data_IF_838305374765
#
_entry.id   IF_838305374765
#
_cell.length_a   1.000
_cell.length_b   1.000
_cell.length_c   1.000
_cell.angle_alpha   90.00
_cell.angle_beta   90.00
_cell.angle_gamma   90.00
#
_symmetry.space_group_name_H-M   'P 1'
#
loop_
_entity.id
_entity.type
_entity.pdbx_description
1 polymer ?
#
# COMPACT_ATOMS: atom_id res chain seq x y z
N UNK A 1 46.42 68.30 -147.31
CA UNK A 1 45.73 69.67 -148.09
C UNK A 1 45.67 68.95 -149.38
N UNK A 2 44.72 68.66 -150.17
CA UNK A 2 44.08 67.86 -150.98
C UNK A 2 44.64 66.09 -151.11
N UNK A 3 43.67 65.46 -152.35
CA UNK A 3 42.42 65.54 -152.84
C UNK A 3 42.35 64.23 -154.21
N UNK A 4 40.74 63.52 -154.13
CA UNK A 4 40.74 62.84 -155.26
C UNK A 4 41.75 61.20 -155.06
N UNK A 5 41.77 60.29 -156.00
CA UNK A 5 40.42 59.53 -156.97
C UNK A 5 41.21 58.52 -157.45
N UNK A 6 40.39 56.60 -158.14
CA UNK A 6 38.98 56.25 -157.54
C UNK A 6 39.05 55.28 -159.14
N UNK A 7 38.56 54.01 -158.73
CA UNK A 7 37.66 53.29 -160.16
C UNK A 7 38.35 52.23 -160.71
N UNK A 8 38.06 50.47 -160.31
CA UNK A 8 36.99 49.95 -161.52
C UNK A 8 38.09 48.95 -163.02
N UNK A 9 38.00 47.63 -162.57
CA UNK A 9 37.41 46.90 -163.47
C UNK A 9 36.95 45.55 -163.02
N UNK A 10 36.14 44.24 -164.19
CA UNK A 10 35.24 43.36 -164.02
C UNK A 10 35.78 41.75 -165.09
N UNK A 11 35.01 41.02 -165.02
CA UNK A 11 34.19 39.93 -165.67
C UNK A 11 34.47 39.04 -166.36
N UNK A 12 34.65 37.54 -166.13
CA UNK A 12 34.61 36.10 -166.86
C UNK A 12 33.88 35.21 -165.79
N UNK A 13 32.90 33.96 -165.17
CA UNK A 13 32.27 33.37 -166.60
C UNK A 13 32.29 32.45 -167.32
N UNK A 14 31.71 31.53 -166.32
CA UNK A 14 31.53 30.14 -166.14
C UNK A 14 31.85 28.69 -166.67
N UNK A 15 32.33 27.74 -166.70
CA UNK A 15 31.76 26.23 -166.80
C UNK A 15 32.15 25.42 -165.94
N UNK A 16 31.21 24.40 -165.68
CA UNK A 16 31.05 23.51 -164.83
C UNK A 16 30.48 23.37 -163.75
N UNK A 17 28.85 22.96 -163.85
CA UNK A 17 27.87 22.47 -163.23
C UNK A 17 27.32 21.00 -163.11
N UNK A 18 26.36 21.23 -162.27
CA UNK A 18 25.29 19.98 -162.32
C UNK A 18 25.97 18.93 -161.65
N UNK A 19 26.41 18.34 -161.14
CA UNK A 19 26.57 16.91 -160.03
C UNK A 19 26.10 17.45 -158.20
N UNK A 20 26.14 18.50 -157.85
CA UNK A 20 26.06 18.94 -156.59
C UNK A 20 25.14 18.81 -155.45
N UNK A 21 23.93 18.19 -155.82
CA UNK A 21 22.85 18.80 -155.40
C UNK A 21 21.51 18.19 -154.42
N UNK A 22 22.24 16.58 -155.39
CA UNK A 22 21.15 15.49 -154.36
C UNK A 22 21.35 15.29 -153.16
N UNK A 23 22.61 15.16 -153.04
CA UNK A 23 23.21 14.09 -151.76
C UNK A 23 22.94 15.16 -150.53
N UNK A 24 22.43 16.28 -150.81
CA UNK A 24 22.38 17.81 -149.60
C UNK A 24 20.61 17.18 -148.78
N UNK A 25 19.42 17.28 -149.68
CA UNK A 25 18.18 16.90 -149.44
C UNK A 25 17.77 16.03 -148.08
N UNK A 26 18.25 14.54 -148.79
CA UNK A 26 18.26 13.64 -147.36
C UNK A 26 18.90 13.84 -146.14
N UNK A 27 20.12 14.37 -146.24
CA UNK A 27 21.45 14.87 -145.11
C UNK A 27 20.47 15.71 -144.31
N UNK A 28 19.60 16.77 -144.94
CA UNK A 28 18.57 17.67 -144.06
C UNK A 28 17.17 16.96 -143.35
N UNK A 29 16.53 16.29 -144.26
CA UNK A 29 15.60 15.64 -143.69
C UNK A 29 15.92 14.44 -142.21
N UNK A 30 17.15 14.04 -142.46
CA UNK A 30 17.98 13.18 -141.40
C UNK A 30 18.06 14.17 -140.36
N UNK A 31 18.75 15.34 -140.14
CA UNK A 31 18.85 16.43 -139.52
C UNK A 31 17.78 16.84 -138.67
N UNK A 32 16.91 17.08 -139.23
CA UNK A 32 15.04 17.20 -139.05
C UNK A 32 14.54 16.59 -138.36
N UNK A 33 14.63 15.80 -138.66
CA UNK A 33 14.07 13.96 -137.93
C UNK A 33 14.72 13.92 -136.42
N UNK A 34 16.33 14.13 -136.47
CA UNK A 34 17.04 13.90 -134.98
C UNK A 34 16.60 15.12 -134.33
N UNK A 35 16.28 16.72 -134.96
CA UNK A 35 16.45 17.57 -134.25
C UNK A 35 14.69 17.06 -133.24
N UNK A 36 13.77 17.60 -134.53
CA UNK A 36 12.04 17.08 -133.65
C UNK A 36 12.57 15.90 -132.72
N UNK A 37 13.73 14.70 -132.72
CA UNK A 37 13.58 13.92 -131.72
C UNK A 37 14.08 14.40 -130.32
N UNK A 38 15.13 15.13 -130.67
CA UNK A 38 16.01 16.32 -129.08
C UNK A 38 15.16 17.36 -129.20
N UNK A 39 14.45 17.85 -129.65
CA UNK A 39 13.37 19.16 -128.51
C UNK A 39 12.35 17.51 -128.22
N UNK A 40 11.62 16.92 -128.15
CA UNK A 40 10.62 16.36 -127.20
C UNK A 40 11.79 15.40 -126.13
N UNK A 41 12.74 15.41 -126.28
CA UNK A 41 13.89 14.91 -124.89
C UNK A 41 13.85 15.93 -124.59
N UNK A 42 14.86 17.15 -124.85
CA UNK A 42 14.40 18.67 -124.18
C UNK A 42 13.38 18.96 -123.38
N UNK A 43 12.10 18.66 -124.06
CA UNK A 43 10.53 19.56 -123.12
C UNK A 43 10.31 17.99 -122.10
N UNK A 44 10.73 17.02 -122.27
CA UNK A 44 10.58 16.10 -121.33
C UNK A 44 11.16 16.16 -120.33
N UNK A 45 12.50 16.06 -120.35
CA UNK A 45 13.49 16.23 -119.40
C UNK A 45 13.28 18.05 -118.50
N UNK A 46 12.93 18.93 -119.24
CA UNK A 46 12.15 20.10 -118.82
C UNK A 46 11.16 20.06 -118.07
N UNK A 47 10.52 19.07 -118.19
CA UNK A 47 8.93 18.78 -117.20
C UNK A 47 9.46 17.98 -115.99
N UNK A 48 10.74 17.12 -116.47
CA UNK A 48 10.97 16.25 -115.23
C UNK A 48 12.00 17.27 -114.18
N UNK A 49 12.43 18.00 -114.67
CA UNK A 49 13.48 19.24 -113.94
C UNK A 49 12.36 20.14 -112.86
N UNK A 50 11.04 20.42 -113.79
CA UNK A 50 10.07 21.14 -113.32
C UNK A 50 9.22 20.64 -111.73
N UNK A 51 8.99 19.51 -111.92
CA UNK A 51 8.52 18.11 -111.28
C UNK A 51 9.48 18.14 -110.01
N UNK A 52 11.10 17.67 -110.39
CA UNK A 52 11.91 17.55 -109.31
C UNK A 52 12.24 18.85 -108.46
N UNK A 53 11.90 20.49 -108.94
CA UNK A 53 11.79 21.35 -108.42
C UNK A 53 10.72 21.56 -107.84
N UNK A 54 10.04 20.99 -107.62
CA UNK A 54 8.60 21.00 -106.47
C UNK A 54 8.72 19.86 -105.28
N UNK A 55 9.50 18.94 -106.14
CA UNK A 55 9.68 17.92 -104.69
C UNK A 55 10.89 18.38 -104.05
N UNK A 56 11.90 19.19 -104.45
CA UNK A 56 12.99 19.64 -103.79
C UNK A 56 12.56 20.72 -102.47
N UNK A 57 11.57 21.35 -103.57
CA UNK A 57 10.95 22.62 -102.34
C UNK A 57 9.89 22.34 -101.24
N UNK A 58 9.22 20.82 -101.69
CA UNK A 58 8.91 20.58 -100.67
C UNK A 58 9.91 19.82 -99.54
N UNK A 59 10.48 18.87 -100.04
CA UNK A 59 11.11 18.25 -99.04
C UNK A 59 12.10 19.28 -98.11
N UNK A 60 12.53 20.26 -99.23
CA UNK A 60 12.90 21.55 -97.94
C UNK A 60 11.97 21.96 -96.95
N UNK A 61 11.01 22.41 -97.49
CA UNK A 61 9.65 22.44 -96.92
C UNK A 61 9.76 21.99 -95.21
N UNK A 62 9.72 20.35 -95.62
CA UNK A 62 9.88 19.71 -94.64
C UNK A 62 10.48 19.24 -93.98
N UNK A 63 12.02 19.51 -94.30
CA UNK A 63 13.43 19.60 -93.70
C UNK A 63 12.83 20.92 -92.36
N UNK A 64 12.72 21.59 -93.05
CA UNK A 64 12.24 23.43 -92.47
C UNK A 64 12.07 23.17 -90.99
N UNK A 65 10.37 22.31 -91.21
CA UNK A 65 9.39 21.46 -90.59
C UNK A 65 9.92 21.04 -89.43
N UNK A 66 10.53 19.80 -89.67
CA UNK A 66 11.27 19.01 -89.12
C UNK A 66 11.92 19.55 -88.02
N UNK A 67 13.18 20.40 -88.76
CA UNK A 67 14.25 20.85 -87.68
C UNK A 67 13.57 22.00 -86.98
N UNK A 68 12.69 22.04 -86.66
CA UNK A 68 11.86 23.26 -86.14
C UNK A 68 10.75 22.62 -84.78
N UNK A 69 10.18 21.43 -85.30
CA UNK A 69 10.01 20.49 -84.20
C UNK A 69 11.31 20.02 -83.21
N UNK A 70 12.56 19.52 -84.05
CA UNK A 70 13.58 18.96 -83.56
C UNK A 70 13.74 20.08 -82.05
N UNK A 71 14.47 21.42 -82.55
CA UNK A 71 14.41 22.44 -81.98
C UNK A 71 13.62 22.96 -80.74
N UNK A 72 12.22 22.57 -80.78
CA UNK A 72 10.92 22.87 -80.26
C UNK A 72 11.00 21.46 -79.32
N UNK A 73 11.49 20.39 -79.54
CA UNK A 73 11.35 19.16 -78.73
C UNK A 73 12.86 19.32 -77.80
N UNK A 74 14.07 20.10 -78.20
CA UNK A 74 15.15 20.24 -77.25
C UNK A 74 14.63 21.31 -76.19
N UNK A 75 14.48 22.07 -76.67
CA UNK A 75 13.83 22.89 -75.69
C UNK A 75 13.02 22.93 -74.58
N UNK A 76 11.99 21.88 -75.06
CA UNK A 76 11.30 21.49 -73.92
C UNK A 76 11.66 20.28 -73.21
N UNK A 77 12.49 19.63 -73.62
CA UNK A 77 13.30 18.64 -73.15
C UNK A 77 14.10 19.58 -71.95
N UNK A 78 15.09 20.04 -72.64
CA UNK A 78 16.00 20.70 -71.91
C UNK A 78 15.19 21.76 -70.51
N UNK A 79 14.29 22.47 -70.92
CA UNK A 79 13.13 23.20 -70.60
C UNK A 79 12.87 22.00 -68.60
N UNK A 80 12.43 21.18 -69.55
CA UNK A 80 11.85 19.95 -68.30
C UNK A 80 12.83 19.16 -67.55
N UNK A 81 14.30 19.34 -67.95
CA UNK A 81 15.22 18.71 -66.89
C UNK A 81 15.44 19.90 -66.43
N UNK A 82 16.05 21.24 -66.77
CA UNK A 82 15.57 22.35 -65.81
C UNK A 82 14.47 22.44 -64.94
N UNK A 83 13.70 22.04 -65.14
CA UNK A 83 11.94 22.09 -63.82
C UNK A 83 12.66 21.22 -62.95
N UNK A 84 12.75 19.80 -63.63
CA UNK A 84 13.10 18.80 -63.01
C UNK A 84 13.96 18.91 -61.48
N UNK A 85 15.36 19.19 -61.92
CA UNK A 85 16.55 19.44 -61.54
C UNK A 85 16.12 20.84 -60.11
N UNK A 86 15.33 21.58 -60.86
CA UNK A 86 15.26 22.79 -59.75
C UNK A 86 14.24 22.14 -58.52
N UNK A 87 13.11 21.13 -59.11
CA UNK A 87 12.60 20.73 -58.57
C UNK A 87 13.31 19.80 -57.22
N UNK A 88 13.79 18.94 -57.87
CA UNK A 88 15.13 18.45 -57.44
C UNK A 88 15.68 19.13 -56.32
N UNK A 89 16.43 20.30 -56.66
CA UNK A 89 16.76 21.00 -55.86
C UNK A 89 16.19 21.51 -54.45
N UNK A 90 15.14 22.12 -55.08
CA UNK A 90 14.27 22.84 -53.90
C UNK A 90 13.44 21.60 -52.92
N UNK A 91 13.29 20.70 -53.31
CA UNK A 91 13.23 19.23 -52.10
C UNK A 91 14.45 18.83 -51.83
N UNK A 92 15.69 18.84 -52.06
CA UNK A 92 16.80 18.77 -51.44
C UNK A 92 17.05 19.86 -50.36
N UNK A 93 16.99 20.92 -50.74
CA UNK A 93 16.77 22.17 -49.74
C UNK A 93 15.64 22.21 -48.38
N UNK A 94 14.63 21.72 -49.06
CA UNK A 94 13.29 21.34 -48.02
C UNK A 94 14.11 20.35 -47.20
N UNK A 95 14.01 19.17 -47.24
CA UNK A 95 14.67 17.76 -46.81
C UNK A 95 15.84 18.43 -45.83
N UNK A 96 16.73 19.19 -46.13
CA UNK A 96 17.89 19.74 -45.23
C UNK A 96 17.19 20.54 -44.33
N UNK A 97 16.16 21.56 -44.55
CA UNK A 97 15.43 22.39 -43.59
C UNK A 97 14.45 21.66 -42.28
N UNK A 98 14.00 20.66 -42.89
CA UNK A 98 13.42 19.70 -42.10
C UNK A 98 14.04 18.99 -41.13
N UNK A 99 15.86 18.52 -41.75
CA UNK A 99 16.34 17.69 -40.65
C UNK A 99 16.76 19.05 -39.78
N UNK A 100 17.00 20.13 -39.84
CA UNK A 100 17.46 20.73 -39.48
C UNK A 100 16.27 20.97 -38.23
N UNK A 101 15.26 21.57 -38.43
CA UNK A 101 13.66 21.50 -37.04
C UNK A 101 13.82 20.44 -36.70
N UNK A 102 13.81 19.05 -37.18
CA UNK A 102 14.02 17.85 -36.75
C UNK A 102 14.80 17.51 -34.89
N UNK A 103 16.31 17.82 -35.65
CA UNK A 103 17.36 17.87 -34.67
C UNK A 103 17.07 19.12 -33.44
N UNK A 104 16.70 20.24 -34.07
CA UNK A 104 16.56 21.17 -32.81
C UNK A 104 15.12 20.65 -31.52
N UNK A 105 14.03 20.28 -32.65
CA UNK A 105 12.84 19.64 -31.45
C UNK A 105 13.54 18.37 -30.99
N UNK A 106 14.36 17.97 -31.59
CA UNK A 106 14.76 16.43 -30.83
C UNK A 106 15.44 17.23 -29.14
N UNK A 107 16.31 18.01 -29.59
CA UNK A 107 17.36 18.39 -28.64
C UNK A 107 16.79 19.40 -27.43
N UNK A 108 15.19 19.95 -27.93
CA UNK A 108 14.28 20.54 -27.55
C UNK A 108 13.28 19.33 -26.21
N UNK A 109 13.17 18.68 -26.72
CA UNK A 109 13.12 17.75 -26.29
C UNK A 109 13.77 16.40 -25.12
N UNK A 110 14.80 16.24 -25.34
CA UNK A 110 15.97 15.87 -24.78
C UNK A 110 16.30 16.92 -23.28
N UNK A 111 16.31 17.84 -23.74
CA UNK A 111 16.21 19.24 -22.64
C UNK A 111 15.35 18.97 -21.54
N UNK A 112 13.64 18.93 -22.03
CA UNK A 112 12.48 19.03 -21.84
C UNK A 112 12.56 17.92 -20.66
N UNK A 113 12.89 16.51 -21.05
CA UNK A 113 12.66 15.27 -20.61
C UNK A 113 13.38 14.91 -19.63
N UNK A 114 14.78 15.90 -19.97
CA UNK A 114 15.90 15.83 -18.58
C UNK A 114 15.75 16.69 -17.67
N UNK A 115 15.01 17.47 -17.79
CA UNK A 115 14.35 18.63 -16.40
C UNK A 115 13.25 17.89 -16.12
N UNK A 116 12.30 17.59 -16.43
CA UNK A 116 11.15 16.40 -16.17
C UNK A 116 11.16 15.47 -15.45
N UNK A 117 12.91 14.38 -15.58
CA UNK A 117 12.96 13.54 -14.90
C UNK A 117 13.63 14.39 -13.32
N UNK A 118 14.53 15.19 -13.60
CA UNK A 118 15.22 15.50 -12.49
C UNK A 118 14.25 16.31 -11.31
N UNK A 119 12.84 17.02 -11.94
CA UNK A 119 11.88 16.93 -10.98
C UNK A 119 11.25 16.25 -10.36
N UNK A 120 10.73 14.88 -10.97
CA UNK A 120 10.06 13.97 -10.56
C UNK A 120 10.91 13.11 -9.93
N UNK A 121 12.39 13.16 -9.80
CA UNK A 121 13.64 12.29 -8.54
C UNK A 121 13.37 13.67 -8.02
N UNK A 122 13.64 14.89 -7.85
CA UNK A 122 13.47 15.76 -6.55
C UNK A 122 11.70 15.49 -5.84
N UNK A 123 10.85 15.81 -6.69
CA UNK A 123 9.58 15.20 -5.77
C UNK A 123 9.28 13.76 -5.10
N UNK A 124 10.20 12.99 -6.04
CA UNK A 124 10.17 11.54 -5.14
C UNK A 124 11.04 11.45 -3.82
N UNK A 125 12.27 12.56 -3.61
CA UNK A 125 13.39 12.29 -2.62
C UNK A 125 12.47 13.59 -1.02
N UNK A 126 11.88 14.24 -1.80
CA UNK A 126 10.90 15.15 -0.95
C UNK A 126 9.86 14.02 -0.61
N UNK A 127 9.24 13.48 -1.18
CA UNK A 127 7.82 12.68 -0.65
C UNK A 127 8.56 11.32 -0.01
N UNK A 128 9.67 10.88 0.35
CA UNK A 128 10.59 9.93 0.77
C UNK A 128 10.92 10.85 2.15
N UNK A 129 11.40 11.75 2.34
CA UNK A 129 11.61 12.76 3.50
C UNK A 129 10.16 13.07 4.02
N UNK A 130 9.32 13.31 3.80
CA UNK A 130 7.85 13.86 4.40
C UNK A 130 7.40 12.69 4.75
N UNK A 131 7.87 10.87 4.35
CA UNK A 131 7.42 9.74 4.98
C UNK A 131 8.64 9.37 5.64
N UNK A 132 9.55 9.78 5.88
CA UNK A 132 10.46 9.30 7.27
C UNK A 132 9.96 10.02 8.38
N UNK A 133 9.52 11.24 8.21
CA UNK A 133 9.55 12.24 9.00
C UNK A 133 7.63 12.36 9.76
N UNK A 134 6.96 11.93 8.64
CA UNK A 134 5.63 11.38 9.35
C UNK A 134 5.38 9.84 10.60
N UNK A 135 6.59 8.98 9.80
CA UNK A 135 6.89 7.90 10.45
C UNK A 135 7.01 8.46 11.73
N UNK A 136 8.47 9.37 12.09
CA UNK A 136 8.98 9.90 13.23
C UNK A 136 8.22 10.67 13.86
N UNK A 137 7.17 11.46 13.57
CA UNK A 137 6.01 12.06 14.04
C UNK A 137 4.81 10.83 14.80
N UNK A 138 4.61 9.84 14.18
CA UNK A 138 3.86 8.94 14.62
C UNK A 138 4.67 8.44 16.05
N UNK A 139 5.93 8.05 15.76
CA UNK A 139 6.94 7.52 16.41
C UNK A 139 6.79 8.27 17.98
N UNK A 140 6.40 9.32 17.86
CA UNK A 140 6.70 10.45 18.66
C UNK A 140 5.57 10.44 19.58
N UNK A 141 4.44 10.47 19.13
CA UNK A 141 2.65 10.63 19.42
C UNK A 141 2.52 9.31 20.04
N UNK A 142 2.69 8.15 19.66
CA UNK A 142 2.81 6.46 20.26
C UNK A 142 3.51 7.08 21.73
N UNK A 143 4.76 7.48 21.53
CA UNK A 143 5.68 7.68 23.19
C UNK A 143 4.92 8.52 23.96
N UNK A 144 4.55 9.67 23.39
CA UNK A 144 3.74 10.70 23.85
C UNK A 144 2.33 10.08 24.49
N UNK A 145 1.46 9.15 24.06
CA UNK A 145 0.56 8.57 24.37
C UNK A 145 0.72 8.09 25.64
N UNK A 146 1.95 7.08 25.27
CA UNK A 146 1.87 5.91 26.34
C UNK A 146 2.31 6.57 27.64
N UNK A 147 3.41 7.80 27.66
CA UNK A 147 3.80 8.27 28.56
C UNK A 147 2.29 9.12 29.75
N UNK A 148 1.24 9.86 28.55
CA UNK A 148 0.43 10.73 29.05
C UNK A 148 -0.49 9.67 29.61
N UNK A 149 -0.88 8.46 29.11
CA UNK A 149 -1.29 7.23 30.00
C UNK A 149 -0.85 6.95 31.52
N UNK A 150 0.15 6.60 31.22
CA UNK A 150 1.23 6.13 32.40
C UNK A 150 0.75 7.07 33.28
N UNK A 151 1.53 8.24 33.26
CA UNK A 151 1.49 9.85 34.39
C UNK A 151 0.04 9.99 34.89
N UNK A 152 -1.32 9.56 33.77
CA UNK A 152 -2.60 9.90 34.02
C UNK A 152 -2.95 8.53 35.15
N UNK A 153 -2.83 7.36 34.65
CA UNK A 153 -2.87 6.15 35.64
C UNK A 153 -2.60 6.54 36.98
N UNK A 154 -0.47 6.61 36.89
CA UNK A 154 0.01 7.23 37.95
C UNK A 154 -1.12 8.16 39.41
N UNK A 155 -1.17 9.34 38.59
CA UNK A 155 -1.53 10.49 39.30
C UNK A 155 -3.45 9.92 40.13
N UNK A 156 -3.97 8.85 39.27
CA UNK A 156 -5.14 8.85 39.98
C UNK A 156 -4.91 7.59 41.33
N UNK A 157 -3.91 6.74 41.13
CA UNK A 157 -3.44 5.55 41.82
C UNK A 157 -3.03 6.69 43.11
N UNK A 158 -2.03 7.95 43.15
CA UNK A 158 -1.66 8.95 43.81
C UNK A 158 -3.65 9.26 44.70
N UNK A 159 -4.20 10.21 44.16
CA UNK A 159 -4.95 10.45 44.82
C UNK A 159 -6.09 9.82 45.09
N UNK A 160 -6.17 8.55 44.81
CA UNK A 160 -7.01 7.21 45.97
C UNK A 160 -6.53 6.66 46.60
N UNK A 161 -5.34 6.79 46.83
CA UNK A 161 -4.54 7.01 47.78
C UNK A 161 -4.29 7.81 49.31
N UNK A 162 -4.19 9.39 48.49
CA UNK A 162 -4.82 10.09 49.23
C UNK A 162 -5.94 10.42 50.16
N UNK A 163 -6.54 10.28 48.88
CA UNK A 163 -8.35 9.96 49.66
C UNK A 163 -8.70 9.06 50.22
N UNK A 164 -7.97 7.70 50.35
CA UNK A 164 -8.43 6.93 51.58
C UNK A 164 -7.49 7.35 52.85
N UNK A 165 -6.95 8.02 52.89
CA UNK A 165 -5.99 8.61 54.10
C UNK A 165 -6.42 9.67 54.78
N UNK A 166 -7.23 10.29 54.45
CA UNK A 166 -8.11 11.18 54.28
C UNK A 166 -9.21 11.00 54.77
N UNK A 167 -9.57 9.76 54.37
CA UNK A 167 -10.87 9.16 54.76
C UNK A 167 -10.74 8.04 56.45
N UNK A 168 -9.68 7.85 55.90
CA UNK A 168 -9.04 6.59 57.51
C UNK A 168 -8.87 7.81 58.79
N UNK A 169 -7.61 9.03 58.30
CA UNK A 169 -7.78 9.96 59.48
C UNK A 169 -9.24 10.67 59.99
N UNK A 170 -10.12 10.77 59.53
CA UNK A 170 -11.47 10.73 59.75
C UNK A 170 -12.57 10.17 61.01
N UNK A 171 -11.90 8.40 60.09
CA UNK A 171 -12.11 7.08 60.66
C UNK A 171 -11.67 7.24 62.17
N UNK A 172 -10.23 7.63 62.27
CA UNK A 172 -9.99 7.92 64.14
C UNK A 172 -10.43 8.65 64.71
N UNK A 173 -10.84 9.87 64.08
CA UNK A 173 -11.25 11.42 64.32
C UNK A 173 -12.71 10.94 65.08
N UNK A 174 -13.22 10.46 64.06
CA UNK A 174 -15.05 10.32 64.55
C UNK A 174 -15.25 8.56 63.69
N UNK A 175 -15.31 7.59 64.70
CA UNK A 175 -14.99 6.21 64.07
C UNK A 175 -16.51 5.96 63.72
N UNK A 176 -17.46 6.32 64.59
CA UNK A 176 -18.92 6.65 63.82
C UNK A 176 -19.21 6.81 61.81
N UNK A 177 -18.70 7.70 61.77
CA UNK A 177 -18.83 7.86 59.91
C UNK A 177 -18.47 6.59 59.01
N UNK A 178 -18.28 6.07 59.89
CA UNK A 178 -17.84 4.53 59.29
C UNK A 178 -19.68 3.80 58.18
N UNK A 179 -20.43 4.56 59.18
CA UNK A 179 -21.63 4.29 58.70
C UNK A 179 -22.02 5.50 57.03
N UNK A 180 -21.17 6.06 56.72
CA UNK A 180 -21.48 6.98 55.72
C UNK A 180 -20.40 6.78 54.94
N UNK A 181 -19.52 6.25 55.29
CA UNK A 181 -18.09 6.09 54.06
C UNK A 181 -17.79 4.89 54.11
N UNK A 182 -18.43 4.48 54.75
CA UNK A 182 -18.16 2.62 54.20
C UNK A 182 -18.20 2.09 52.34
N UNK A 183 -19.13 2.57 51.66
CA UNK A 183 -18.94 3.02 50.57
C UNK A 183 -17.88 3.11 49.30
N UNK A 184 -17.09 3.94 50.03
CA UNK A 184 -16.05 4.96 49.82
C UNK A 184 -14.87 4.42 49.85
N UNK A 185 -14.78 3.32 51.25
CA UNK A 185 -14.08 2.63 51.17
C UNK A 185 -14.30 1.36 50.63
N UNK A 186 -15.09 0.76 50.25
CA UNK A 186 -15.32 -1.31 49.64
C UNK A 186 -15.16 -0.88 48.55
N UNK A 187 -15.45 0.53 47.94
CA UNK A 187 -14.70 0.08 46.39
C UNK A 187 -13.20 0.99 46.03
N UNK A 188 -12.60 0.66 47.04
CA UNK A 188 -10.60 0.95 47.46
C UNK A 188 -10.06 0.18 47.19
N UNK A 189 -8.71 0.44 46.56
CA UNK A 189 -7.64 -0.48 47.27
C UNK A 189 -7.19 -0.23 48.47
N UNK A 190 -7.04 -0.94 49.44
CA UNK A 190 -6.24 -0.54 50.30
C UNK A 190 -4.70 -1.15 51.30
N UNK A 191 -3.92 -0.13 51.40
CA UNK A 191 -2.53 -0.90 51.37
C UNK A 191 -2.68 -1.33 53.15
N UNK A 192 -1.38 -2.84 53.56
CA UNK A 192 -1.62 -3.26 54.56
C UNK A 192 -1.50 -2.05 55.77
N UNK A 193 -0.69 -1.02 55.52
CA UNK A 193 -0.33 0.04 56.11
C UNK A 193 -1.70 0.73 56.29
N UNK A 194 -2.53 0.58 56.03
CA UNK A 194 -4.50 1.16 56.56
C UNK A 194 -5.01 0.34 57.52
N UNK A 195 -4.62 -0.92 57.40
CA UNK A 195 -5.64 -1.82 58.77
C UNK A 195 -4.71 -0.86 60.23
N UNK A 196 -3.64 -0.30 60.20
CA UNK A 196 -3.44 0.35 61.50
C UNK A 196 -4.62 0.90 62.08
N UNK A 197 -4.58 1.85 61.12
CA UNK A 197 -5.36 3.32 61.08
C UNK A 197 -6.92 2.76 61.23
N UNK A 198 -7.44 1.97 60.59
CA UNK A 198 -8.63 1.37 60.67
C UNK A 198 -8.93 0.18 62.21
N UNK A 199 -8.03 -0.14 62.54
CA UNK A 199 -8.19 -0.72 63.74
C UNK A 199 -8.09 0.69 64.96
N UNK A 200 -7.29 1.33 64.82
CA UNK A 200 -7.38 2.70 66.03
C UNK A 200 -8.78 3.06 65.79
N UNK A 201 -9.09 3.54 64.79
CA UNK A 201 -10.55 3.76 64.37
C UNK A 201 -11.62 2.96 64.99
N UNK A 202 -11.68 1.52 64.82
CA UNK A 202 -12.57 0.59 65.47
C UNK A 202 -12.06 0.28 66.75
N UNK A 203 -11.16 0.00 67.27
CA UNK A 203 -10.73 0.11 68.45
C UNK A 203 -11.85 0.77 70.00
N UNK A 204 -12.26 1.76 69.10
CA UNK A 204 -12.85 3.08 70.24
C UNK A 204 -14.03 2.40 69.88
N UNK A 205 -14.94 2.65 69.42
CA UNK A 205 -15.73 1.88 69.14
C UNK A 205 -16.49 0.48 69.27
N UNK A 206 -15.61 -0.40 69.45
CA UNK A 206 -15.96 -2.02 69.01
C UNK A 206 -17.01 -2.39 69.67
N UNK A 207 -17.16 -2.13 70.93
CA UNK A 207 -18.51 -2.51 72.00
C UNK A 207 -19.92 -2.24 71.50
N UNK A 208 -19.62 -1.50 70.23
CA UNK A 208 -21.17 -0.49 69.75
C UNK A 208 -21.49 -1.26 68.58
N UNK A 209 -22.32 -2.18 68.38
CA UNK A 209 -22.76 -2.96 67.50
C UNK A 209 -23.37 -2.26 66.24
N UNK A 210 -23.59 -0.80 66.57
CA UNK A 210 -24.24 0.15 65.44
C UNK A 210 -23.27 -0.46 64.57
N UNK A 211 -22.13 0.66 65.01
CA UNK A 211 -21.18 1.39 63.77
C UNK A 211 -19.93 -0.51 63.98
N UNK A 212 -19.76 -0.92 65.01
CA UNK A 212 -18.68 -2.13 64.70
C UNK A 212 -18.81 -2.94 63.79
N UNK A 213 -19.78 -3.50 63.50
CA UNK A 213 -19.73 -4.49 62.09
C UNK A 213 -19.85 -4.13 60.84
N UNK A 214 -20.10 -2.70 60.95
CA UNK A 214 -19.21 -2.37 59.63
C UNK A 214 -17.82 -1.98 59.59
N UNK A 215 -17.05 -1.74 60.86
CA UNK A 215 -15.67 -2.26 60.67
C UNK A 215 -15.16 -3.46 59.85
N UNK A 216 -16.03 -4.36 60.79
CA UNK A 216 -15.59 -5.77 60.09
C UNK A 216 -15.88 -6.66 59.21
N UNK A 217 -16.75 -6.11 58.40
CA UNK A 217 -16.93 -6.56 57.03
C UNK A 217 -15.91 -5.76 56.31
N UNK A 218 -15.76 -4.57 56.65
CA UNK A 218 -14.09 -3.81 55.87
C UNK A 218 -13.13 -4.60 56.32
N UNK A 219 -12.83 -5.14 57.61
CA UNK A 219 -11.43 -5.69 57.78
C UNK A 219 -11.96 -7.45 57.08
N UNK A 220 -13.00 -7.79 56.74
CA UNK A 220 -12.90 -8.32 55.96
C UNK A 220 -12.42 -8.84 54.78
N UNK A 221 -13.20 -7.60 53.98
CA UNK A 221 -13.47 -7.09 52.25
C UNK A 221 -11.58 -6.64 51.94
N UNK A 222 -11.19 -5.80 53.02
CA UNK A 222 -9.88 -5.61 52.30
C UNK A 222 -8.87 -6.76 53.00
N UNK A 223 -8.87 -6.89 54.49
CA UNK A 223 -7.69 -7.52 55.07
C UNK A 223 -7.63 -8.60 55.70
N UNK A 224 -8.83 -9.47 55.34
CA UNK A 224 -8.97 -10.72 55.98
C UNK A 224 -8.33 -11.61 56.67
N UNK A 225 -6.91 -11.51 55.64
CA UNK A 225 -5.60 -12.36 56.07
C UNK A 225 -4.75 -11.56 57.51
N UNK A 226 -4.87 -10.11 57.46
CA UNK A 226 -4.30 -9.75 58.92
C UNK A 226 -5.31 -9.88 60.19
N UNK A 227 -6.53 -9.46 59.68
CA UNK A 227 -7.87 -9.77 60.47
C UNK A 227 -8.13 -10.53 61.13
N UNK A 228 -7.86 -11.63 60.28
CA UNK A 228 -7.31 -13.09 61.16
C UNK A 228 -6.22 -13.77 62.12
N UNK A 229 -5.34 -13.18 61.95
CA UNK A 229 -4.24 -13.27 62.72
C UNK A 229 -3.77 -12.00 64.13
N UNK A 230 -4.67 -11.32 64.17
CA UNK A 230 -4.88 -9.87 65.00
C UNK A 230 -5.98 -10.47 66.15
N UNK A 231 -4.71 -10.54 67.32
CA UNK A 231 -5.55 -10.92 68.38
C UNK A 231 -6.87 -10.42 69.04
N UNK A 232 -6.99 -8.98 68.28
CA UNK A 232 -8.16 -8.19 69.11
C UNK A 232 -9.12 -8.05 68.32
N UNK A 233 -9.26 -8.25 66.86
CA UNK A 233 -10.20 -8.15 65.88
C UNK A 233 -10.64 -9.43 65.53
N UNK A 234 -9.87 -10.91 65.54
CA UNK A 234 -10.05 -12.43 65.31
C UNK A 234 -10.95 -12.58 65.82
N UNK A 235 -11.24 -12.63 66.90
CA UNK A 235 -12.60 -13.28 67.64
C UNK A 235 -13.82 -12.23 66.65
N UNK A 236 -14.22 -11.30 67.45
CA UNK A 236 -15.12 -10.08 67.06
C UNK A 236 -15.47 -10.94 65.16
N UNK A 237 -14.62 -10.66 64.59
CA UNK A 237 -14.53 -10.82 63.49
C UNK A 237 -15.07 -12.45 63.01
N UNK A 238 -14.63 -13.56 63.36
CA UNK A 238 -14.91 -14.97 63.72
C UNK A 238 -16.30 -14.89 64.41
N UNK A 239 -17.01 -14.27 64.96
CA UNK A 239 -18.22 -13.90 65.18
C UNK A 239 -19.10 -13.67 64.20
N UNK A 240 -18.79 -12.40 63.82
CA UNK A 240 -19.38 -11.95 62.85
C UNK A 240 -19.42 -12.18 60.96
N UNK A 241 -18.25 -13.15 61.21
CA UNK A 241 -17.79 -13.67 59.77
C UNK A 241 -19.01 -14.03 58.86
N UNK A 242 -20.14 -14.71 59.21
CA UNK A 242 -21.17 -14.75 58.53
C UNK A 242 -21.83 -13.62 57.40
N UNK A 243 -21.81 -12.34 58.19
CA UNK A 243 -22.40 -11.00 58.06
C UNK A 243 -21.52 -10.81 56.75
N UNK A 244 -20.28 -10.76 57.66
CA UNK A 244 -19.37 -10.36 56.59
C UNK A 244 -19.23 -11.19 55.35
N UNK A 245 -19.31 -12.35 55.30
CA UNK A 245 -19.71 -13.12 53.73
C UNK A 245 -20.95 -12.61 52.98
N UNK A 246 -22.15 -12.43 53.82
CA UNK A 246 -22.93 -12.25 53.14
C UNK A 246 -23.26 -10.95 52.62
N UNK A 247 -21.95 -9.81 52.94
CA UNK A 247 -21.63 -8.55 52.36
C UNK A 247 -21.13 -8.16 51.19
N UNK A 248 -20.24 -8.97 51.09
CA UNK A 248 -19.09 -9.34 50.41
C UNK A 248 -19.88 -9.33 48.79
N UNK A 249 -18.86 -8.46 47.74
CA UNK A 249 -18.96 -8.99 46.50
C UNK A 249 -18.54 -10.08 45.75
N UNK A 250 -18.90 -10.67 44.64
CA UNK A 250 -18.31 -11.91 44.21
C UNK A 250 -16.50 -11.50 44.11
N UNK A 251 -15.95 -10.60 43.94
CA UNK A 251 -14.37 -10.49 43.73
C UNK A 251 -13.79 -10.47 44.65
N UNK A 252 -14.60 -9.43 45.95
CA UNK A 252 -14.18 -9.33 47.66
C UNK A 252 -14.28 -11.14 48.50
N UNK A 253 -15.25 -11.97 47.80
CA UNK A 253 -15.30 -13.01 48.74
C UNK A 253 -13.56 -13.59 48.04
N UNK A 254 -13.77 -13.92 46.92
CA UNK A 254 -12.52 -14.92 46.15
C UNK A 254 -11.10 -13.94 47.16
N UNK A 255 -11.15 -12.74 46.56
CA UNK A 255 -9.54 -12.39 47.18
C UNK A 255 -9.47 -12.33 48.91
N UNK A 256 -10.67 -12.13 49.28
CA UNK A 256 -10.90 -12.27 51.22
C UNK A 256 -10.40 -13.60 51.48
N UNK A 257 -11.04 -14.63 50.93
CA UNK A 257 -10.59 -16.24 50.75
C UNK A 257 -9.47 -16.39 50.51
N UNK A 258 -8.40 -16.20 49.77
CA UNK A 258 -7.19 -15.70 49.55
C UNK A 258 -6.57 -15.74 50.37
N UNK A 259 -6.81 -14.16 50.95
CA UNK A 259 -6.34 -13.37 52.19
C UNK A 259 -5.71 -14.24 53.67
N UNK A 260 -7.64 -14.85 53.92
CA UNK A 260 -7.28 -15.45 54.76
C UNK A 260 -6.69 -17.17 54.96
N UNK A 261 -6.69 -18.40 53.86
CA UNK A 261 -6.37 -19.02 54.07
C UNK A 261 -4.67 -18.80 54.29
N UNK A 262 -4.37 -17.98 53.21
CA UNK A 262 -2.81 -17.73 53.21
C UNK A 262 -2.46 -17.34 54.36
N UNK A 263 -2.94 -16.82 54.98
CA UNK A 263 -2.90 -16.68 56.61
C UNK A 263 -2.78 -17.81 57.46
N UNK A 264 -4.02 -18.19 57.61
CA UNK A 264 -4.11 -19.24 58.35
C UNK A 264 -3.36 -20.68 57.66
N UNK A 265 -2.58 -20.81 56.93
CA UNK A 265 -1.46 -21.24 56.06
C UNK A 265 0.09 -21.12 56.95
N UNK A 266 0.19 -20.11 56.67
CA UNK A 266 0.90 -19.53 57.22
C UNK A 266 1.50 -19.62 59.03
N UNK A 267 0.27 -19.42 59.97
CA UNK A 267 0.45 -20.07 61.21
C UNK A 267 0.04 -21.71 61.47
N UNK A 268 -0.22 -22.07 60.40
CA UNK A 268 0.03 -23.94 60.43
C UNK A 268 -1.81 -24.31 60.42
N UNK A 269 -2.01 -24.75 59.31
CA UNK A 269 -3.98 -25.19 59.36
C UNK A 269 -3.83 -26.29 60.40
N UNK A 270 -3.40 -27.04 61.21
CA UNK A 270 -3.29 -28.02 62.01
C UNK A 270 -3.70 -27.01 63.45
N UNK A 271 -3.10 -25.60 63.36
CA UNK A 271 -2.97 -24.79 64.66
C UNK A 271 -4.57 -23.69 64.36
N UNK A 272 -4.78 -23.76 63.17
CA UNK A 272 -6.07 -22.83 62.36
C UNK A 272 -7.13 -23.86 62.26
N UNK A 273 -7.12 -25.19 62.82
CA UNK A 273 -8.69 -25.95 62.48
C UNK A 273 -9.53 -25.35 63.09
N UNK A 274 -10.18 -25.02 63.68
CA UNK A 274 -11.31 -23.99 64.56
C UNK A 274 -11.46 -22.98 62.99
N UNK A 275 -10.79 -22.17 62.75
CA UNK A 275 -10.82 -20.78 62.16
C UNK A 275 -11.38 -21.20 60.62
N UNK A 276 -10.65 -22.47 60.36
CA UNK A 276 -10.76 -22.98 58.96
C UNK A 276 -12.35 -23.93 58.63
N UNK A 277 -12.63 -24.23 59.66
CA UNK A 277 -13.95 -24.83 60.09
C UNK A 277 -14.95 -24.35 60.36
N UNK A 278 -14.61 -23.09 60.69
CA UNK A 278 -15.38 -21.71 61.54
C UNK A 278 -15.86 -21.25 59.55
N UNK A 279 -15.17 -20.91 59.31
CA UNK A 279 -14.85 -20.01 57.68
C UNK A 279 -15.89 -21.19 56.57
N UNK A 280 -15.66 -22.33 56.45
CA UNK A 280 -15.46 -23.73 55.47
C UNK A 280 -17.24 -23.59 55.72
N UNK A 281 -17.81 -24.02 57.05
CA UNK A 281 -19.21 -23.90 57.38
C UNK A 281 -19.97 -23.04 57.21
N UNK A 282 -19.55 -21.42 57.33
CA UNK A 282 -20.02 -20.54 56.45
C UNK A 282 -20.69 -20.43 55.29
N UNK A 283 -18.69 -20.53 54.12
CA UNK A 283 -19.16 -20.55 53.01
C UNK A 283 -20.47 -21.50 52.76
N UNK A 284 -20.36 -22.64 52.99
CA UNK A 284 -21.47 -23.73 52.65
C UNK A 284 -22.90 -23.15 52.44
N UNK A 285 -22.83 -22.38 53.91
CA UNK A 285 -24.49 -21.97 54.11
C UNK A 285 -24.75 -20.90 53.12
N UNK A 286 -23.72 -19.98 52.39
CA UNK A 286 -23.36 -18.77 52.07
C UNK A 286 -24.31 -18.78 50.38
N UNK A 287 -24.18 -17.59 50.14
CA UNK A 287 -24.62 -17.41 48.45
C UNK A 287 -23.70 -17.62 47.39
N UNK A 288 -22.29 -18.21 48.31
CA UNK A 288 -21.02 -18.64 47.28
C UNK A 288 -20.55 -19.92 47.47
N UNK A 289 -21.73 -21.17 47.82
CA UNK A 289 -21.39 -22.48 48.01
C UNK A 289 -21.11 -23.18 46.86
N UNK A 290 -21.60 -22.26 45.88
CA UNK A 290 -21.45 -23.12 44.71
C UNK A 290 -20.63 -22.34 43.30
N UNK A 291 -19.81 -21.49 43.87
CA UNK A 291 -18.48 -20.40 43.23
C UNK A 291 -17.19 -21.41 43.34
N UNK A 292 -17.29 -22.06 41.89
CA UNK A 292 -15.75 -22.52 41.75
C UNK A 292 -14.47 -21.85 41.76
N UNK A 293 -14.78 -20.44 41.62
CA UNK A 293 -13.13 -20.09 41.47
C UNK A 293 -13.41 -19.38 42.95
N UNK A 294 -13.92 -19.89 43.97
CA UNK A 294 -13.54 -20.12 45.37
C UNK A 294 -13.01 -21.16 45.66
N UNK A 295 -13.17 -21.91 45.44
CA UNK A 295 -12.45 -23.67 45.43
C UNK A 295 -11.57 -23.61 45.08
N UNK A 296 -11.40 -23.12 43.82
CA UNK A 296 -9.69 -23.13 42.68
C UNK A 296 -8.57 -21.68 43.86
N UNK A 297 -9.05 -20.64 44.29
CA UNK A 297 -8.73 -19.85 44.70
C UNK A 297 -7.82 -20.61 46.04
N UNK A 298 -8.87 -21.18 47.30
CA UNK A 298 -8.17 -22.06 48.15
C UNK A 298 -7.10 -22.82 47.71
N UNK A 299 -7.59 -23.89 46.63
CA UNK A 299 -6.84 -25.07 46.17
C UNK A 299 -5.45 -24.16 45.92
N UNK A 300 -5.68 -22.87 44.69
CA UNK A 300 -4.09 -22.51 44.47
C UNK A 300 -3.31 -21.89 45.30
N UNK A 301 -3.48 -21.37 46.77
CA UNK A 301 -3.54 -20.47 48.00
C UNK A 301 -2.28 -21.89 48.61
N UNK A 302 -3.19 -23.17 48.57
CA UNK A 302 -2.60 -24.09 49.79
C UNK A 302 -1.11 -24.73 48.11
N UNK A 303 -0.56 -23.93 48.10
CA UNK A 303 0.71 -23.95 46.69
C UNK A 303 1.46 -25.07 47.03
N UNK A 304 1.30 -26.42 47.45
CA UNK A 304 2.01 -27.50 47.94
C UNK A 304 0.70 -28.79 48.08
N UNK A 305 0.76 -29.97 47.10
CA UNK A 305 0.40 -30.91 47.27
C UNK A 305 -0.26 -31.47 48.70
N UNK A 306 1.02 -31.55 49.62
CA UNK A 306 0.40 -32.10 51.11
C UNK A 306 -0.23 -30.85 51.44
N UNK A 307 0.10 -29.52 51.25
CA UNK A 307 -1.15 -28.93 52.20
C UNK A 307 -2.36 -28.45 51.65
N UNK A 308 -2.85 -29.36 50.04
CA UNK A 308 -4.04 -29.26 49.42
C UNK A 308 -4.53 -30.15 50.41
N UNK A 309 -4.07 -31.98 50.65
CA UNK A 309 -4.37 -33.12 51.05
C UNK A 309 -4.26 -32.52 52.54
N UNK A 310 -4.16 -32.03 53.37
CA UNK A 310 -4.05 -31.50 54.82
C UNK A 310 -4.89 -30.73 54.67
N UNK A 311 -5.63 -29.31 54.25
CA UNK A 311 -6.33 -28.92 54.53
C UNK A 311 -7.70 -29.76 53.92
N UNK A 312 -7.70 -30.42 53.11
CA UNK A 312 -9.23 -31.56 52.95
C UNK A 312 -9.72 -32.37 54.46
N UNK A 313 -8.45 -32.87 54.62
CA UNK A 313 -8.55 -33.98 56.15
C UNK A 313 -8.45 -33.16 57.04
N UNK A 314 -8.25 -31.52 57.85
CA UNK A 314 -8.70 -30.58 58.37
C UNK A 314 -10.04 -30.04 58.39
N UNK A 315 -10.93 -30.31 57.84
CA UNK A 315 -12.16 -29.85 57.44
C UNK A 315 -13.18 -31.00 58.12
N UNK A 316 -14.05 -30.92 59.13
CA UNK A 316 -14.78 -32.20 59.83
C UNK A 316 -15.74 -32.50 58.88
N UNK A 317 -16.06 -33.86 59.18
CA UNK A 317 -16.91 -34.95 58.37
C UNK A 317 -18.56 -34.68 59.15
N UNK A 318 -19.29 -33.55 58.53
CA UNK A 318 -20.60 -33.16 58.79
C UNK A 318 -21.53 -32.39 57.82
N UNK A 319 -22.82 -32.83 57.91
CA UNK A 319 -23.98 -32.00 56.82
C UNK A 319 -23.71 -30.63 56.32
N UNK A 320 -22.82 -30.12 57.53
CA UNK A 320 -22.46 -28.46 56.90
C UNK A 320 -21.00 -28.33 56.33
N UNK A 321 -20.79 -29.35 56.21
CA UNK A 321 -19.26 -29.32 55.63
C UNK A 321 -19.21 -30.16 54.29
N UNK A 322 -20.31 -30.95 53.71
CA UNK A 322 -20.28 -31.89 53.01
C UNK A 322 -20.16 -31.79 51.30
N UNK A 323 -21.10 -30.29 51.47
CA UNK A 323 -21.09 -29.67 49.68
C UNK A 323 -19.55 -28.74 49.52
N UNK A 324 -19.15 -28.09 50.55
CA UNK A 324 -17.89 -27.52 50.31
C UNK A 324 -16.60 -28.49 50.19
N UNK A 325 -16.54 -30.01 50.56
CA UNK A 325 -15.61 -30.89 50.67
C UNK A 325 -15.78 -31.57 49.40
N UNK A 326 -17.34 -31.85 49.14
CA UNK A 326 -17.32 -31.74 47.41
C UNK A 326 -17.00 -31.43 46.58
N UNK A 327 -16.89 -30.26 46.65
CA UNK A 327 -16.51 -29.68 45.89
C UNK A 327 -14.79 -29.12 45.58
N UNK A 328 -14.00 -29.12 46.90
CA UNK A 328 -12.62 -28.62 46.87
C UNK A 328 -12.29 -30.36 46.59
N UNK A 329 -12.90 -31.54 47.18
CA UNK A 329 -12.20 -32.48 46.93
C UNK A 329 -11.77 -32.93 45.33
N UNK A 330 -12.67 -32.43 44.37
CA UNK A 330 -12.77 -32.39 42.97
C UNK A 330 -11.71 -32.24 42.56
N UNK A 331 -11.22 -30.81 42.46
CA UNK A 331 -9.49 -30.64 42.28
C UNK A 331 -8.19 -31.61 43.08
N UNK A 332 -8.47 -32.22 43.98
CA UNK A 332 -7.64 -33.37 44.25
C UNK A 332 -7.44 -34.78 43.39
N UNK A 333 -9.14 -35.07 42.68
CA UNK A 333 -8.70 -35.99 42.01
C UNK A 333 -7.81 -36.07 40.68
N UNK A 334 -7.60 -34.69 40.59
CA UNK A 334 -5.85 -34.46 39.60
C UNK A 334 -5.57 -35.11 39.82
N UNK A 335 -4.84 -35.26 41.33
CA UNK A 335 -3.64 -36.33 41.31
C UNK A 335 -4.20 -37.86 41.90
N UNK A 336 -5.38 -38.61 41.27
CA UNK A 336 -5.38 -39.99 40.86
C UNK A 336 -4.43 -40.60 40.16
N UNK A 337 -4.51 -40.28 38.83
CA UNK A 337 -3.31 -40.93 38.10
C UNK A 337 -1.63 -40.42 38.34
N UNK A 338 -0.88 -39.62 39.43
CA UNK A 338 0.04 -39.76 39.74
C UNK A 338 0.56 -40.84 40.97
N UNK A 339 1.13 -40.86 41.04
CA UNK A 339 1.89 -42.05 42.48
C UNK A 339 1.03 -41.37 43.68
N UNK A 340 0.34 -42.05 44.41
CA UNK A 340 -0.16 -41.84 45.78
C UNK A 340 0.33 -42.14 47.15
N UNK A 341 0.14 -41.44 48.14
CA UNK A 341 0.59 -41.78 49.39
C UNK A 341 -0.65 -42.45 50.00
N UNK A 342 -0.45 -43.38 51.09
CA UNK A 342 -1.95 -44.28 51.72
C UNK A 342 -2.87 -43.11 52.16
N UNK A 343 -2.16 -41.81 52.60
CA UNK A 343 -3.33 -40.96 53.44
C UNK A 343 -3.60 -39.94 52.54
N UNK A 344 -3.25 -39.69 51.11
CA UNK A 344 -4.11 -39.79 49.86
C UNK A 344 -4.77 -40.53 49.40
N UNK A 345 -4.90 -41.79 49.62
CA UNK A 345 -5.80 -43.13 48.42
C UNK A 345 -6.87 -43.13 50.30
N UNK A 346 -6.71 -42.87 51.30
CA UNK A 346 -7.97 -42.54 51.99
C UNK A 346 -8.54 -41.44 51.54
N UNK A 347 -8.23 -40.41 51.38
CA UNK A 347 -9.09 -38.72 50.52
C UNK A 347 -9.82 -39.43 49.56
N UNK A 348 -9.35 -40.30 48.70
CA UNK A 348 -9.64 -40.70 47.51
C UNK A 348 -10.91 -41.38 47.77
N UNK A 349 -10.83 -42.40 48.86
CA UNK A 349 -11.95 -43.43 49.41
C UNK A 349 -12.75 -42.34 50.36
N UNK A 350 -12.69 -41.62 50.66
CA UNK A 350 -13.53 -40.54 51.53
C UNK A 350 -14.07 -39.68 50.11
N UNK A 351 -13.86 -39.61 49.31
CA UNK A 351 -14.21 -38.27 47.95
C UNK A 351 -15.41 -39.21 47.08
N UNK A 352 -15.06 -40.79 47.40
CA UNK A 352 -16.07 -41.48 46.59
C UNK A 352 -17.38 -41.81 47.46
N UNK A 353 -17.18 -41.79 48.67
CA UNK A 353 -18.19 -41.68 49.77
C UNK A 353 -18.98 -40.37 50.04
N UNK A 354 -18.52 -39.59 49.44
CA UNK A 354 -18.97 -38.25 49.41
C UNK A 354 -19.38 -37.68 47.63
N UNK A 355 -19.57 -38.69 46.88
CA UNK A 355 -20.00 -38.49 45.49
C UNK A 355 -20.99 -39.40 45.18
N UNK A 356 -21.29 -40.20 46.15
CA UNK A 356 -22.58 -41.23 46.47
C UNK A 356 -23.17 -40.59 47.19
#
# INVERSE_FOLDING_TARGET
MKIKTILLIPFLFIIISVNGQNKTKEKILFLENQINTLSKEIDSNQQKMLEQSKEIKELSNKIEYQGNLINNQTVLIDTSFDGVSSQLSASSYFIGIFGIIIALFSIGLSIYVSRMSRNIKNISLDNETLLQKNVTIKQEIELLSEKIVNDSTGLYKVMRTEEANHILDRLISVPEDISNMFSNLASRELNDNHFLQMKEAYTQIKDDEEFADSYLIQFFQHFAGLSVIDEEIKDNLLSKLDMCVKCSFKNDIVNSTQNYISALQKKGLNNSKSEINIFVKIIENSKYKDLEELYFSVFNTLSTRNAQFAFFQIINKTDNTKLFRKNYGKLLENYKTENTTDDENLVFEELENLNQ
#
